data_IF_744666837061
#
_entry.id   IF_744666837061
#
_cell.length_a   1.000
_cell.length_b   1.000
_cell.length_c   1.000
_cell.angle_alpha   90.00
_cell.angle_beta   90.00
_cell.angle_gamma   90.00
#
_symmetry.space_group_name_H-M   'P 1'
#
loop_
_entity.id
_entity.type
_entity.pdbx_description
1 polymer ?
#
# COMPACT_ATOMS: atom_id res chain seq x y z
N UNK A 1 12.23 25.02 22.01
CA UNK A 1 11.43 24.51 21.01
C UNK A 1 10.00 25.05 21.28
N UNK A 2 9.58 25.76 19.69
CA UNK A 2 8.51 26.17 19.56
C UNK A 2 7.55 24.82 19.33
N UNK A 3 5.87 25.12 19.69
CA UNK A 3 5.00 23.92 19.55
C UNK A 3 4.93 23.41 18.36
N UNK A 4 5.00 24.41 17.38
CA UNK A 4 4.97 23.99 16.03
C UNK A 4 6.34 23.55 15.44
N UNK A 5 7.95 23.11 15.94
CA UNK A 5 8.52 21.78 16.14
C UNK A 5 8.17 20.65 16.39
N UNK A 6 7.48 20.78 17.32
CA UNK A 6 6.96 19.33 18.15
C UNK A 6 5.88 18.73 17.40
N UNK A 7 4.63 19.52 16.62
CA UNK A 7 4.04 19.59 15.68
C UNK A 7 4.38 18.51 14.24
N UNK A 8 5.22 19.23 14.13
CA UNK A 8 5.94 18.95 12.77
C UNK A 8 6.91 17.15 12.87
N UNK A 9 7.65 17.03 14.10
CA UNK A 9 8.63 15.54 14.24
C UNK A 9 7.32 14.72 14.65
N UNK A 10 5.80 15.35 15.22
CA UNK A 10 5.05 13.79 15.30
C UNK A 10 4.34 13.69 14.09
N UNK A 11 4.70 14.67 13.21
CA UNK A 11 3.73 14.17 11.26
C UNK A 11 5.01 13.56 10.38
N UNK A 12 6.08 13.71 10.93
CA UNK A 12 7.35 13.11 10.23
C UNK A 12 7.43 11.81 11.27
N UNK A 13 7.45 11.60 12.35
CA UNK A 13 7.08 10.38 12.99
C UNK A 13 5.89 9.07 12.23
N UNK A 14 4.96 9.80 12.05
CA UNK A 14 4.12 8.91 11.40
C UNK A 14 3.79 8.94 10.19
N UNK A 15 4.62 9.47 9.51
CA UNK A 15 5.14 8.95 7.94
C UNK A 15 6.01 8.47 8.33
N UNK A 16 7.01 8.40 8.56
CA UNK A 16 8.10 7.10 9.33
C UNK A 16 7.56 5.91 9.19
N UNK A 17 6.42 5.59 10.53
CA UNK A 17 5.62 4.77 10.42
C UNK A 17 5.31 3.81 9.36
N UNK A 18 4.37 5.03 8.71
CA UNK A 18 4.16 4.42 7.54
C UNK A 18 4.97 4.09 6.19
N UNK A 19 6.25 4.53 6.07
CA UNK A 19 7.50 4.23 5.29
C UNK A 19 7.74 2.75 5.84
N UNK A 20 7.87 2.49 7.27
CA UNK A 20 8.10 1.11 7.82
C UNK A 20 7.13 -0.17 7.89
N UNK A 21 6.29 0.63 8.01
CA UNK A 21 5.01 -0.19 7.64
C UNK A 21 4.67 -0.82 5.96
N UNK A 22 5.10 -0.32 4.99
CA UNK A 22 5.05 -0.23 3.83
C UNK A 22 6.44 -1.68 3.67
N UNK A 23 7.78 -1.18 4.34
CA UNK A 23 8.63 -2.18 4.13
C UNK A 23 8.48 -3.32 4.79
N UNK A 24 8.09 -3.06 6.08
CA UNK A 24 8.08 -4.90 6.86
C UNK A 24 6.72 -5.75 6.09
N UNK A 25 5.87 -4.82 4.99
CA UNK A 25 5.21 -5.63 4.20
C UNK A 25 5.58 -6.33 3.60
N UNK A 26 6.16 -5.89 2.72
CA UNK A 26 7.05 -5.97 1.09
C UNK A 26 8.03 -6.69 1.83
N UNK A 27 9.03 -6.58 2.89
CA UNK A 27 10.15 -7.43 3.28
C UNK A 27 10.08 -9.15 2.74
N UNK A 28 9.21 -9.69 3.15
CA UNK A 28 8.56 -10.99 3.66
C UNK A 28 9.20 -11.71 2.17
N UNK A 29 8.74 -11.06 1.28
CA UNK A 29 9.64 -11.82 -0.17
C UNK A 29 10.94 -12.04 -0.53
N UNK A 30 11.64 -10.94 0.59
CA UNK A 30 13.29 -10.84 0.60
C UNK A 30 13.70 -11.74 1.77
N UNK A 31 12.75 -12.46 2.54
CA UNK A 31 13.09 -13.23 4.02
C UNK A 31 12.33 -14.44 3.54
N UNK A 32 11.97 -14.58 2.90
CA UNK A 32 11.27 -15.89 2.38
C UNK A 32 12.41 -16.80 2.29
N UNK A 33 13.35 -16.72 1.50
CA UNK A 33 15.11 -17.57 1.49
C UNK A 33 15.11 -18.01 2.82
N UNK A 34 15.64 -17.44 3.33
CA UNK A 34 15.97 -17.54 4.70
C UNK A 34 15.23 -18.31 5.89
N UNK A 35 13.60 -18.27 5.75
CA UNK A 35 12.39 -19.04 6.36
C UNK A 35 12.59 -20.35 6.12
N UNK A 36 12.55 -20.57 4.50
CA UNK A 36 12.64 -22.11 4.12
C UNK A 36 13.77 -22.47 4.69
N UNK A 37 14.85 -21.88 4.17
CA UNK A 37 16.08 -22.41 4.31
C UNK A 37 16.98 -22.99 5.84
N UNK A 38 16.52 -21.97 6.94
CA UNK A 38 16.99 -22.10 8.08
C UNK A 38 16.22 -22.43 8.75
N UNK A 39 14.78 -21.92 8.75
CA UNK A 39 13.58 -22.60 9.61
C UNK A 39 13.13 -23.76 9.07
N UNK A 40 13.37 -23.82 8.03
CA UNK A 40 12.60 -24.55 7.36
C UNK A 40 10.72 -25.14 7.37
N UNK A 41 10.68 -23.62 6.97
CA UNK A 41 9.18 -23.04 6.84
C UNK A 41 8.84 -23.52 5.11
N UNK A 42 7.78 -24.20 4.60
CA UNK A 42 6.80 -24.29 3.73
C UNK A 42 6.29 -23.17 2.44
N UNK A 43 6.80 -23.23 1.57
CA UNK A 43 6.05 -21.87 0.76
C UNK A 43 4.75 -21.65 0.88
N UNK A 44 3.73 -22.96 1.54
CA UNK A 44 2.81 -22.56 2.13
C UNK A 44 2.38 -21.59 3.26
N UNK A 45 3.14 -21.99 4.23
CA UNK A 45 3.29 -21.34 5.46
C UNK A 45 3.79 -19.69 5.31
N UNK A 46 4.39 -19.55 4.04
CA UNK A 46 4.87 -17.93 3.58
C UNK A 46 3.43 -17.55 3.57
N UNK A 47 3.38 -18.34 2.38
CA UNK A 47 1.64 -18.08 1.55
C UNK A 47 0.75 -17.23 2.94
N UNK A 48 0.34 -18.23 3.78
CA UNK A 48 -0.45 -17.89 4.89
C UNK A 48 0.23 -16.63 5.55
N UNK A 49 1.37 -16.58 5.94
CA UNK A 49 1.90 -15.38 6.45
C UNK A 49 2.00 -14.03 5.57
N UNK A 50 1.67 -14.49 4.15
CA UNK A 50 1.20 -12.56 3.28
C UNK A 50 -0.36 -12.56 3.94
N UNK A 51 -1.35 -14.06 4.19
CA UNK A 51 -2.27 -13.73 4.09
C UNK A 51 -2.83 -13.19 5.42
N UNK A 52 -2.30 -13.64 6.31
CA UNK A 52 -2.97 -13.53 7.42
C UNK A 52 -2.85 -11.86 7.68
N UNK A 53 -1.89 -11.63 7.65
CA UNK A 53 -1.14 -9.95 7.46
C UNK A 53 -2.21 -9.31 6.69
N UNK A 54 -3.18 -9.48 5.87
CA UNK A 54 -3.74 -9.12 4.88
C UNK A 54 -5.34 -8.97 5.62
N UNK A 55 -5.64 -10.22 6.36
CA UNK A 55 -6.71 -10.37 6.93
C UNK A 55 -6.70 -9.75 8.31
N UNK A 56 -5.48 -9.40 8.89
CA UNK A 56 -5.56 -8.53 10.22
C UNK A 56 -5.84 -7.28 9.54
N UNK A 57 -5.54 -6.73 8.90
CA UNK A 57 -5.48 -5.41 7.70
C UNK A 57 -7.25 -5.37 7.29
N UNK A 58 -7.14 -6.21 6.94
CA UNK A 58 -9.06 -6.22 6.35
C UNK A 58 -10.21 -5.85 7.91
N UNK A 59 -9.68 -6.46 8.84
CA UNK A 59 -10.49 -6.47 10.00
C UNK A 59 -10.35 -5.13 10.29
N UNK A 60 -9.28 -4.58 10.18
CA UNK A 60 -9.21 -3.59 10.89
C UNK A 60 -9.45 -1.87 10.67
N UNK A 61 -9.69 -1.92 9.23
CA UNK A 61 -9.61 -0.84 8.51
C UNK A 61 -11.25 -0.20 8.93
N UNK A 62 -12.22 -0.88 9.16
CA UNK A 62 -13.32 0.24 9.98
C UNK A 62 -13.54 0.48 11.00
N UNK A 63 -13.07 -0.40 12.28
CA UNK A 63 -12.31 0.33 13.72
C UNK A 63 -11.41 1.07 13.44
N UNK A 64 -10.56 1.12 12.49
CA UNK A 64 -9.23 2.36 12.76
C UNK A 64 -10.08 3.61 12.44
N UNK A 65 -10.63 3.26 11.65
CA UNK A 65 -11.43 4.69 10.98
C UNK A 65 -12.48 5.41 12.52
N UNK A 66 -13.10 4.62 13.26
CA UNK A 66 -13.80 4.89 14.28
C UNK A 66 -12.99 5.16 15.45
N UNK A 67 -11.62 4.59 15.53
CA UNK A 67 -11.10 5.05 16.83
C UNK A 67 -10.06 6.34 16.37
N UNK A 68 -10.08 6.12 14.97
CA UNK A 68 -8.68 7.62 14.85
C UNK A 68 -9.97 9.17 15.15
N UNK A 69 -10.94 8.93 14.58
CA UNK A 69 -12.40 9.94 14.26
C UNK A 69 -12.60 10.11 16.15
N UNK A 70 -12.77 8.88 16.74
CA UNK A 70 -13.70 9.49 17.93
C UNK A 70 -12.63 9.74 19.24
N UNK A 71 -11.60 9.25 19.21
CA UNK A 71 -10.47 9.02 20.28
C UNK A 71 -8.98 9.93 20.10
N UNK A 72 -9.06 10.33 18.61
CA UNK A 72 -8.13 11.18 17.85
C UNK A 72 -7.10 10.74 17.57
N UNK A 73 -5.81 10.70 17.41
CA UNK A 73 -4.72 10.09 16.66
C UNK A 73 -3.50 9.84 17.80
N UNK A 74 -3.44 10.62 18.51
CA UNK A 74 -2.29 10.88 19.70
C UNK A 74 -2.28 9.57 20.12
N UNK A 75 -2.98 8.75 21.17
CA UNK A 75 -2.79 7.28 21.87
C UNK A 75 -2.73 6.07 20.63
N UNK A 76 -3.83 6.42 20.13
CA UNK A 76 -3.97 5.05 19.18
C UNK A 76 -2.90 4.47 18.34
N UNK A 77 -2.28 5.69 17.38
CA UNK A 77 -1.06 5.69 16.93
C UNK A 77 0.08 5.07 17.85
N UNK A 78 0.52 5.78 19.05
CA UNK A 78 1.11 4.84 20.07
C UNK A 78 1.20 3.84 20.13
N UNK A 79 -0.35 3.40 20.45
CA UNK A 79 -0.32 2.30 20.69
C UNK A 79 -0.10 1.14 19.56
N UNK A 80 -0.60 1.43 18.25
CA UNK A 80 -0.33 0.82 17.41
C UNK A 80 1.19 0.55 16.95
N UNK A 81 1.98 1.94 16.78
CA UNK A 81 3.36 1.26 16.85
C UNK A 81 3.81 0.40 17.53
N UNK A 82 3.78 0.08 19.07
CA UNK A 82 3.86 -0.52 19.92
C UNK A 82 3.30 -1.72 19.56
N UNK A 83 2.18 -1.84 18.91
CA UNK A 83 2.03 -3.37 18.19
C UNK A 83 2.73 -4.03 17.08
N UNK A 84 3.04 -3.17 16.29
CA UNK A 84 3.67 -3.15 15.37
C UNK A 84 5.71 -3.74 15.75
N UNK A 85 6.25 -3.05 16.70
CA UNK A 85 7.65 -3.22 17.45
C UNK A 85 6.99 -4.44 17.91
N UNK A 86 6.26 -5.09 18.90
CA UNK A 86 6.39 -6.11 19.18
C UNK A 86 5.96 -7.42 18.91
N UNK A 87 4.97 -6.96 17.41
CA UNK A 87 4.66 -7.86 16.48
C UNK A 87 6.13 -8.28 15.72
N UNK A 88 7.03 -6.99 15.28
CA UNK A 88 8.29 -7.58 14.74
C UNK A 88 8.96 -7.65 15.45
N UNK A 89 9.59 -8.05 16.66
CA UNK A 89 10.02 -8.70 17.83
C UNK A 89 9.69 -9.69 17.51
N UNK A 90 8.74 -10.66 17.85
CA UNK A 90 8.24 -12.06 17.55
C UNK A 90 8.48 -12.46 16.10
N UNK A 91 8.43 -11.91 14.98
CA UNK A 91 8.91 -11.91 13.59
C UNK A 91 10.28 -12.12 13.50
N UNK A 92 11.28 -11.85 14.45
CA UNK A 92 12.56 -12.43 14.73
C UNK A 92 13.04 -13.40 15.00
N UNK A 93 12.00 -14.18 15.87
CA UNK A 93 12.12 -15.54 16.30
C UNK A 93 10.76 -16.60 15.60
N UNK A 94 11.12 -16.99 14.41
CA UNK A 94 9.87 -17.61 14.08
C UNK A 94 10.21 -19.36 13.88
N UNK A 95 9.87 -19.46 15.11
CA UNK A 95 10.42 -20.71 15.71
C UNK A 95 9.32 -22.01 15.17
N UNK A 96 7.94 -21.61 14.72
CA UNK A 96 7.08 -22.38 14.00
C UNK A 96 5.97 -21.42 13.41
N UNK A 97 5.72 -22.35 12.81
CA UNK A 97 4.54 -21.79 11.78
C UNK A 97 3.15 -20.73 12.34
N UNK A 98 2.94 -20.87 14.00
CA UNK A 98 1.75 -20.87 14.99
C UNK A 98 2.34 -19.10 15.39
N UNK A 99 3.65 -19.31 15.45
CA UNK A 99 4.23 -17.88 16.13
C UNK A 99 4.57 -17.03 14.81
N UNK A 100 5.18 -17.71 13.38
CA UNK A 100 5.48 -16.56 12.35
C UNK A 100 4.05 -15.88 12.24
N UNK A 101 2.59 -16.71 12.10
CA UNK A 101 1.60 -16.15 11.62
C UNK A 101 0.99 -15.30 12.54
N UNK A 102 1.22 -15.28 13.79
CA UNK A 102 1.22 -14.61 14.65
C UNK A 102 1.69 -13.34 14.61
N UNK A 103 3.18 -13.13 14.68
CA UNK A 103 3.49 -11.84 14.14
C UNK A 103 2.94 -11.54 13.06
N UNK A 104 2.97 -11.54 12.24
CA UNK A 104 2.63 -11.11 10.89
C UNK A 104 0.88 -10.51 11.32
N UNK A 105 0.18 -11.73 12.01
CA UNK A 105 -1.11 -11.32 12.43
C UNK A 105 -1.10 -9.46 13.51
N UNK A 106 -0.11 -9.82 14.37
CA UNK A 106 0.05 -8.74 15.42
C UNK A 106 0.43 -7.46 14.81
N UNK A 107 1.39 -7.51 13.52
CA UNK A 107 1.83 -6.29 12.72
C UNK A 107 0.91 -5.76 11.70
N UNK A 108 -0.14 -6.90 11.41
CA UNK A 108 -0.89 -6.15 10.24
C UNK A 108 -1.79 -5.17 11.25
N UNK A 109 -2.35 -5.64 11.89
CA UNK A 109 -3.38 -5.07 13.17
C UNK A 109 -2.85 -2.90 13.26
N UNK A 110 -1.25 -3.63 13.76
CA UNK A 110 -1.04 -2.36 14.03
C UNK A 110 -0.56 -1.11 13.03
N UNK A 111 -0.38 -1.72 12.05
CA UNK A 111 0.06 -1.45 10.18
C UNK A 111 -1.55 -0.83 9.94
N UNK A 112 -2.40 -1.40 10.11
CA UNK A 112 -3.62 0.00 10.10
C UNK A 112 -4.19 1.14 9.78
N UNK A 113 -3.90 1.65 10.87
CA UNK A 113 -3.63 3.32 11.81
C UNK A 113 -2.38 3.46 10.79
N UNK A 114 -0.66 3.35 10.45
CA UNK A 114 -0.26 4.11 9.69
C UNK A 114 -0.36 5.30 8.67
N UNK A 115 -1.16 4.93 7.81
CA UNK A 115 -1.31 5.49 6.55
C UNK A 115 -2.63 6.85 6.77
N UNK A 116 -3.34 6.22 7.78
CA UNK A 116 -4.74 6.95 8.03
C UNK A 116 -3.71 8.45 8.66
N UNK A 117 -3.60 7.83 9.72
CA UNK A 117 -2.50 8.70 11.07
C UNK A 117 -1.56 9.94 10.13
N UNK A 118 -0.98 9.04 8.99
CA UNK A 118 0.10 10.11 8.67
C UNK A 118 -1.20 11.41 7.42
N UNK A 119 -1.87 10.85 7.31
CA UNK A 119 -2.96 11.45 6.31
C UNK A 119 -4.09 12.79 7.05
N UNK A 120 -4.23 12.05 8.74
CA UNK A 120 -5.33 12.63 9.04
C UNK A 120 -4.61 13.74 9.83
N UNK A 121 -3.03 13.79 10.24
CA UNK A 121 -2.13 14.46 10.67
C UNK A 121 -2.03 15.70 9.47
N UNK A 122 -1.42 15.09 8.15
CA UNK A 122 -1.90 16.39 7.43
C UNK A 122 -2.78 17.37 7.21
N UNK A 123 -3.71 16.53 7.32
CA UNK A 123 -5.03 17.57 7.09
C UNK A 123 -5.62 18.11 8.05
N UNK A 124 -4.99 17.93 9.47
CA UNK A 124 -4.51 19.45 10.60
C UNK A 124 -3.88 20.15 10.42
N UNK A 125 -2.79 19.80 9.81
CA UNK A 125 -1.48 20.71 9.82
C UNK A 125 -1.63 21.78 8.18
N UNK A 126 -1.79 21.40 7.63
CA UNK A 126 -2.08 21.58 6.15
C UNK A 126 -3.22 22.44 5.50
N UNK A 127 -3.25 23.17 4.95
CA UNK A 127 -3.94 23.75 4.31
C UNK A 127 -4.74 22.43 2.66
N UNK A 128 -5.99 22.82 2.45
CA UNK A 128 -6.70 22.24 1.39
C UNK A 128 -5.96 21.93 0.40
N UNK A 129 -4.94 23.02 -0.22
CA UNK A 129 -4.06 22.80 -0.86
C UNK A 129 -2.97 22.27 -0.84
N UNK A 130 -2.22 22.19 -0.21
CA UNK A 130 -0.72 21.77 0.71
C UNK A 130 -1.04 19.92 0.73
N UNK A 131 -2.35 19.74 0.90
CA UNK A 131 -2.86 18.61 1.76
C UNK A 131 -2.35 17.76 0.41
N UNK A 132 -2.89 17.89 -0.71
CA UNK A 132 -2.98 17.25 -2.23
C UNK A 132 -1.41 17.29 -2.01
N UNK A 133 -0.52 18.00 -2.33
CA UNK A 133 0.99 18.12 -2.55
C UNK A 133 1.70 17.06 -1.06
N UNK A 134 1.24 17.01 0.05
CA UNK A 134 2.40 16.44 1.01
C UNK A 134 1.30 15.05 0.88
N UNK A 135 0.16 14.57 0.55
CA UNK A 135 -0.36 13.41 0.04
C UNK A 135 0.61 12.68 -0.89
N UNK A 136 0.91 13.02 -2.40
CA UNK A 136 1.89 12.90 -2.85
C UNK A 136 3.06 12.36 -1.99
N UNK A 137 3.85 13.33 -1.69
CA UNK A 137 5.30 13.09 -0.21
C UNK A 137 5.16 12.04 0.05
N UNK A 138 3.67 11.59 0.97
CA UNK A 138 3.98 10.27 2.51
C UNK A 138 3.65 9.14 1.21
N UNK A 139 3.22 9.27 -0.30
CA UNK A 139 2.53 7.91 -1.13
C UNK A 139 3.94 7.96 -1.41
N UNK A 140 5.30 8.81 -1.65
CA UNK A 140 6.20 8.93 -2.45
C UNK A 140 7.00 8.16 -1.37
N UNK A 141 7.03 8.28 -0.32
CA UNK A 141 7.91 7.93 1.01
C UNK A 141 7.69 7.16 1.17
N UNK A 142 6.29 6.27 1.28
CA UNK A 142 5.64 4.64 1.04
C UNK A 142 5.91 4.15 0.32
N UNK A 143 6.39 4.72 -1.15
CA UNK A 143 6.90 3.66 -2.29
C UNK A 143 8.53 3.50 -2.16
N UNK A 144 9.25 4.40 -1.80
CA UNK A 144 10.57 4.37 -1.48
C UNK A 144 11.13 3.40 -1.04
N UNK A 145 10.26 3.21 0.47
CA UNK A 145 10.05 2.22 1.41
C UNK A 145 9.85 0.85 0.90
N UNK A 146 9.17 0.77 0.02
CA UNK A 146 8.93 -0.56 -0.76
C UNK A 146 9.80 -1.48 -1.96
N UNK A 147 10.72 -0.10 -2.41
CA UNK A 147 12.13 -0.21 -3.20
C UNK A 147 13.12 -0.53 -2.33
N UNK A 148 13.36 -0.27 -0.77
CA UNK A 148 14.30 -0.54 -0.09
C UNK A 148 14.19 -2.00 0.41
N UNK A 149 12.62 -2.45 0.91
CA UNK A 149 12.38 -3.79 1.02
C UNK A 149 12.75 -5.15 -0.32
N UNK A 150 13.25 -4.71 -1.36
CA UNK A 150 13.36 -5.12 -2.62
C UNK A 150 14.89 -5.90 -2.87
N UNK A 151 15.68 -5.03 -4.09
CA UNK A 151 17.12 -5.60 -4.00
C UNK A 151 17.94 -4.96 -2.80
N UNK A 152 18.15 -3.69 -2.20
CA UNK A 152 18.57 -3.61 -1.08
C UNK A 152 18.82 -4.28 0.35
N UNK A 153 17.61 -4.87 0.67
CA UNK A 153 16.89 -5.86 1.88
C UNK A 153 17.48 -7.27 1.53
N UNK A 154 17.39 -7.81 0.47
CA UNK A 154 17.97 -9.02 -0.71
C UNK A 154 19.24 -9.45 -0.46
N UNK A 155 19.96 -8.07 -0.48
CA UNK A 155 21.39 -8.06 -0.28
C UNK A 155 21.79 -8.61 1.10
N UNK A 156 21.24 -7.27 1.89
CA UNK A 156 21.42 -7.48 3.61
C UNK A 156 21.23 -9.08 3.84
N UNK A 157 19.92 -9.97 3.68
CA UNK A 157 19.73 -11.32 4.02
C UNK A 157 20.69 -12.00 3.12
N UNK A 158 21.16 -12.11 1.96
CA UNK A 158 22.43 -12.71 1.71
C UNK A 158 23.53 -12.78 2.77
N UNK A 159 24.03 -11.80 3.08
CA UNK A 159 24.96 -11.25 3.94
C UNK A 159 24.97 -11.13 5.09
N UNK A 160 23.73 -11.65 6.30
CA UNK A 160 23.60 -11.09 7.73
C UNK A 160 22.25 -12.08 8.15
N UNK A 161 22.84 -12.77 8.95
CA UNK A 161 21.31 -13.14 9.54
C UNK A 161 20.39 -12.46 9.34
N UNK A 162 19.39 -13.72 9.36
CA UNK A 162 17.95 -13.17 9.56
C UNK A 162 17.60 -12.44 10.64
N UNK A 163 17.75 -13.02 11.87
CA UNK A 163 17.10 -12.74 13.27
C UNK A 163 17.85 -11.10 13.51
N UNK A 164 19.09 -10.74 12.86
CA UNK A 164 19.58 -9.81 12.84
C UNK A 164 19.36 -8.53 12.57
N UNK A 165 18.55 -8.65 11.08
CA UNK A 165 18.16 -7.68 9.88
C UNK A 165 16.89 -7.46 11.01
N UNK A 166 15.83 -8.42 10.75
CA UNK A 166 14.59 -8.42 11.55
C UNK A 166 14.48 -7.49 13.42
N UNK A 167 15.92 -7.73 13.79
CA UNK A 167 15.42 -7.29 15.00
C UNK A 167 16.60 -5.57 15.00
N UNK A 168 17.21 -5.19 13.93
CA UNK A 168 17.56 -4.09 13.27
C UNK A 168 16.20 -3.40 12.91
N UNK A 169 15.10 -3.85 12.08
CA UNK A 169 13.63 -3.33 11.59
C UNK A 169 13.00 -2.99 13.45
N UNK A 170 13.39 -3.87 14.48
CA UNK A 170 12.56 -3.61 15.50
C UNK A 170 13.41 -2.27 16.36
N UNK A 171 14.35 -2.19 15.94
CA UNK A 171 15.19 -1.07 16.70
C UNK A 171 14.93 -0.20 15.74
N UNK A 172 14.09 0.54 14.66
CA UNK A 172 14.09 1.51 13.86
C UNK A 172 12.45 1.70 14.24
N UNK A 173 11.57 0.83 14.45
CA UNK A 173 10.78 0.89 14.94
C UNK A 173 10.24 1.56 16.45
N UNK A 174 11.49 0.91 17.01
CA UNK A 174 11.42 1.45 18.75
C UNK A 174 11.89 3.30 18.80
N UNK A 175 12.98 3.53 17.64
CA UNK A 175 13.34 4.82 17.37
C UNK A 175 12.22 6.08 17.00
N UNK A 176 11.13 5.44 15.99
CA UNK A 176 10.25 6.15 15.66
C UNK A 176 9.06 6.20 16.80
N UNK A 177 8.60 5.60 17.24
CA UNK A 177 8.05 5.17 18.74
C UNK A 177 8.30 6.03 19.87
N UNK A 178 9.77 6.35 19.97
CA UNK A 178 10.22 7.43 20.76
C UNK A 178 10.06 8.79 20.69
N UNK A 179 10.49 8.91 19.23
CA UNK A 179 10.92 10.03 18.99
C UNK A 179 8.90 10.58 18.20
N UNK A 180 8.30 9.76 18.29
CA UNK A 180 6.66 9.93 18.09
C UNK A 180 6.14 10.82 19.90
N UNK A 181 6.33 9.86 20.57
CA UNK A 181 6.22 9.71 21.79
C UNK A 181 6.50 11.26 22.59
N UNK A 182 7.85 11.21 22.60
CA UNK A 182 8.43 12.55 23.47
C UNK A 182 8.00 13.73 22.54
N UNK A 183 7.73 13.63 21.36
CA UNK A 183 7.11 15.11 20.52
C UNK A 183 5.79 15.06 20.80
N UNK A 184 5.06 14.44 21.25
CA UNK A 184 3.69 14.03 21.44
C UNK A 184 3.45 14.61 22.99
N UNK A 185 4.43 14.01 24.11
CA UNK A 185 4.35 14.67 25.42
C UNK A 185 4.71 16.12 25.10
N UNK A 186 5.66 16.66 24.83
CA UNK A 186 5.98 18.11 24.52
C UNK A 186 5.09 18.96 23.98
N UNK A 187 4.46 18.67 22.55
CA UNK A 187 3.14 18.98 21.85
C UNK A 187 1.72 19.46 22.91
N UNK A 188 1.74 18.04 23.46
CA UNK A 188 0.25 18.11 24.15
C UNK A 188 -0.64 17.65 23.69
N UNK A 189 -1.98 17.46 23.64
CA UNK A 189 -2.85 16.75 23.00
C UNK A 189 -3.41 17.19 21.51
N UNK A 190 -3.13 16.52 20.39
CA UNK A 190 -3.38 17.11 19.24
C UNK A 190 -5.04 17.11 18.91
N UNK A 191 -5.72 18.30 18.32
CA UNK A 191 -7.10 18.77 18.09
C UNK A 191 -8.10 17.73 17.65
N UNK A 192 -8.93 17.06 17.52
CA UNK A 192 -10.12 15.80 17.63
C UNK A 192 -10.78 16.99 16.63
N UNK A 193 -11.57 15.78 15.62
CA UNK A 193 -12.38 16.44 15.33
C UNK A 193 -13.91 16.04 15.86
N UNK A 194 -14.42 17.31 16.11
CA UNK A 194 -15.89 17.18 16.87
C UNK A 194 -17.22 16.58 16.00
N UNK A 195 -16.89 16.39 14.92
CA UNK A 195 -18.32 16.17 13.57
C UNK A 195 -18.75 14.51 14.04
N UNK A 196 -17.71 14.01 14.87
CA UNK A 196 -17.97 12.56 14.85
C UNK A 196 -18.24 11.84 16.42
N UNK A 197 -19.12 12.01 16.85
CA UNK A 197 -19.60 11.84 18.27
C UNK A 197 -19.92 10.59 18.88
N UNK A 198 -20.35 9.31 17.65
CA UNK A 198 -21.32 7.89 18.30
C UNK A 198 -20.53 7.41 17.05
N UNK A 199 -20.35 5.53 16.91
CA UNK A 199 -20.68 5.20 16.09
C UNK A 199 -21.78 4.80 15.07
N UNK A 200 -23.24 5.57 15.51
CA UNK A 200 -24.08 5.57 14.67
C UNK A 200 -23.74 6.85 13.74
N UNK A 201 -23.27 7.83 13.97
CA UNK A 201 -22.42 8.73 13.33
C UNK A 201 -21.95 8.46 11.93
N UNK A 202 -21.08 7.91 12.54
CA UNK A 202 -20.03 7.09 11.22
C UNK A 202 -20.76 6.20 10.57
N UNK A 203 -21.69 5.18 10.53
CA UNK A 203 -22.71 4.45 9.67
C UNK A 203 -23.07 5.38 8.73
N UNK A 204 -23.96 6.56 9.53
CA UNK A 204 -25.10 7.69 8.79
C UNK A 204 -24.08 8.01 7.73
N UNK A 205 -22.93 8.21 7.98
CA UNK A 205 -21.64 9.10 6.98
C UNK A 205 -21.73 8.61 6.09
N UNK A 206 -21.08 6.76 5.91
CA UNK A 206 -20.63 6.25 5.14
C UNK A 206 -22.20 6.01 4.36
N UNK A 207 -23.24 5.81 4.86
CA UNK A 207 -24.68 5.31 3.99
C UNK A 207 -24.74 6.76 2.88
N UNK A 208 -23.94 8.14 3.69
CA UNK A 208 -24.27 9.59 2.57
C UNK A 208 -22.87 9.14 2.04
N UNK A 209 -22.05 8.55 1.77
CA UNK A 209 -20.69 8.34 1.09
C UNK A 209 -21.86 7.85 -0.48
N UNK A 210 -22.35 6.63 0.13
CA UNK A 210 -22.89 6.14 -1.35
C UNK A 210 -23.61 6.77 -2.09
N UNK A 211 -24.34 8.09 -1.56
CA UNK A 211 -25.16 8.38 -2.47
C UNK A 211 -24.37 9.71 -3.18
N UNK A 212 -23.04 9.46 -3.02
CA UNK A 212 -22.13 10.55 -3.67
C UNK A 212 -21.50 9.69 -4.93
N UNK A 213 -22.07 9.41 -5.82
CA UNK A 213 -21.46 8.75 -7.38
C UNK A 213 -20.18 9.41 -7.91
N UNK A 214 -19.45 10.60 -7.39
CA UNK A 214 -18.11 10.46 -7.74
C UNK A 214 -17.50 10.28 -6.71
N UNK A 215 -18.00 10.16 -5.59
CA UNK A 215 -16.88 9.70 -4.93
C UNK A 215 -17.00 7.72 -5.17
N UNK A 216 -17.73 7.21 -5.08
CA UNK A 216 -17.75 5.56 -5.56
C UNK A 216 -16.93 5.27 -6.83
N UNK A 217 -17.14 6.22 -7.62
CA UNK A 217 -16.48 5.61 -8.81
C UNK A 217 -15.07 6.00 -8.87
N UNK A 218 -14.62 6.81 -7.90
CA UNK A 218 -13.14 7.33 -7.37
C UNK A 218 -12.47 6.20 -6.39
N UNK A 219 -13.24 5.50 -5.94
CA UNK A 219 -12.98 4.67 -4.62
C UNK A 219 -13.11 3.83 -5.36
N UNK A 220 -13.78 3.01 -6.43
CA UNK A 220 -14.06 1.83 -7.32
C UNK A 220 -12.06 1.76 -8.25
N UNK A 221 -12.52 2.91 -8.49
CA UNK A 221 -11.26 3.07 -9.77
C UNK A 221 -9.86 2.98 -8.88
N UNK A 222 -9.59 3.83 -7.85
CA UNK A 222 -8.72 3.45 -7.01
C UNK A 222 -8.26 2.05 -6.72
N UNK A 223 -9.45 1.52 -5.39
CA UNK A 223 -9.28 0.08 -5.10
C UNK A 223 -8.97 -0.73 -6.28
N UNK A 224 -9.74 -0.76 -7.38
CA UNK A 224 -9.18 -1.48 -9.05
C UNK A 224 -8.22 -1.62 -8.93
N UNK A 225 -7.23 -0.70 -9.47
CA UNK A 225 -5.95 -0.39 -9.92
C UNK A 225 -4.82 -0.93 -8.68
N UNK A 226 -5.56 0.00 -7.28
CA UNK A 226 -4.65 -0.48 -6.14
C UNK A 226 -4.31 -1.80 -6.56
N UNK A 227 -5.65 -3.00 -6.41
CA UNK A 227 -5.50 -4.07 -5.89
C UNK A 227 -4.68 -4.80 -7.42
N UNK A 228 -4.38 -4.29 -8.87
CA UNK A 228 -3.61 -4.54 -10.03
C UNK A 228 -2.18 -4.42 -9.10
N UNK A 229 -2.07 -3.17 -9.19
CA UNK A 229 -0.39 -2.55 -8.97
C UNK A 229 0.13 -3.41 -7.92
N UNK A 230 -0.25 -3.58 -6.67
CA UNK A 230 0.05 -4.48 -5.38
C UNK A 230 0.83 -5.66 -5.95
N UNK A 231 -0.14 -6.31 -6.61
CA UNK A 231 -0.62 -7.71 -6.90
C UNK A 231 0.49 -7.52 -8.15
N UNK A 232 0.84 -6.53 -8.92
CA UNK A 232 1.88 -7.15 -10.17
C UNK A 232 3.15 -6.70 -9.67
N UNK A 233 3.50 -5.72 -8.61
CA UNK A 233 4.89 -5.62 -7.83
C UNK A 233 5.44 -6.20 -6.78
N UNK A 234 4.38 -6.97 -6.06
CA UNK A 234 4.24 -8.12 -5.28
C UNK A 234 4.44 -9.39 -5.79
N UNK A 235 3.71 -10.47 -5.61
CA UNK A 235 4.08 -11.91 -5.87
C UNK A 235 3.95 -11.94 -8.09
N UNK A 236 2.60 -12.01 -8.17
CA UNK A 236 2.64 -12.21 -9.80
C UNK A 236 3.03 -11.54 -10.61
N UNK A 237 3.77 -10.10 -10.57
CA UNK A 237 4.52 -9.71 -11.71
C UNK A 237 6.50 -10.28 -11.78
N UNK A 238 6.62 -10.28 -10.41
CA UNK A 238 8.16 -10.66 -10.56
C UNK A 238 7.94 -12.42 -10.56
N UNK A 239 6.87 -13.33 -10.09
CA UNK A 239 7.05 -14.57 -11.03
C UNK A 239 7.01 -14.50 -12.23
N UNK A 240 6.32 -13.84 -12.99
CA UNK A 240 6.22 -14.20 -14.38
C UNK A 240 7.07 -13.60 -15.13
N UNK A 241 7.87 -12.53 -14.63
CA UNK A 241 9.20 -11.76 -15.14
C UNK A 241 10.15 -13.69 -15.13
N UNK A 242 10.60 -13.78 -13.71
CA UNK A 242 11.19 -15.16 -13.35
C UNK A 242 11.10 -15.86 -14.46
N UNK A 243 9.88 -16.47 -14.90
CA UNK A 243 9.56 -17.47 -16.03
C UNK A 243 9.73 -16.83 -17.77
N UNK A 244 10.62 -15.81 -17.85
CA UNK A 244 10.76 -15.39 -18.92
C UNK A 244 12.44 -15.38 -19.05
N UNK A 245 13.51 -14.60 -19.98
CA UNK A 245 14.77 -14.87 -20.28
C UNK A 245 15.07 -13.72 -19.59
N UNK A 246 14.65 -13.53 -18.65
CA UNK A 246 15.37 -12.47 -17.14
C UNK A 246 16.13 -12.77 -16.04
N UNK A 247 17.03 -12.85 -15.36
CA UNK A 247 17.27 -12.73 -14.28
C UNK A 247 16.81 -12.72 -13.40
N UNK A 248 16.71 -12.74 -11.88
CA UNK A 248 16.17 -12.42 -10.62
C UNK A 248 16.15 -10.93 -10.39
N UNK A 249 17.57 -10.42 -10.84
CA UNK A 249 17.76 -9.00 -10.21
C UNK A 249 16.75 -7.92 -11.43
N UNK A 250 16.96 -8.31 -12.73
CA UNK A 250 16.35 -7.99 -13.95
C UNK A 250 14.96 -8.04 -13.78
N UNK A 251 14.07 -9.07 -13.45
CA UNK A 251 13.16 -9.27 -12.81
C UNK A 251 12.55 -8.48 -11.75
N UNK A 252 12.98 -8.36 -11.03
CA UNK A 252 13.01 -8.07 -9.52
C UNK A 252 13.06 -5.64 -9.60
N UNK A 253 14.02 -5.44 -10.90
CA UNK A 253 14.22 -4.57 -10.76
C UNK A 253 12.76 -3.78 -11.59
N UNK A 254 12.65 -4.21 -12.66
CA UNK A 254 11.15 -4.65 -13.58
C UNK A 254 9.89 -4.83 -12.92
N UNK A 255 9.73 -5.38 -12.17
CA UNK A 255 8.48 -5.93 -11.16
C UNK A 255 8.27 -5.11 -10.47
N UNK A 256 9.19 -4.65 -9.66
CA UNK A 256 9.15 -3.96 -8.27
C UNK A 256 9.85 -2.80 -8.73
N UNK A 257 11.09 -2.28 -8.28
CA UNK A 257 11.84 -1.14 -8.25
C UNK A 257 11.34 0.00 -9.29
N UNK A 258 11.48 -0.59 -10.54
CA UNK A 258 10.78 0.66 -11.07
C UNK A 258 9.57 1.35 -11.45
N UNK A 259 8.58 0.26 -11.48
CA UNK A 259 7.18 0.96 -10.92
C UNK A 259 6.67 1.38 -9.62
N UNK A 260 7.11 1.00 -8.54
CA UNK A 260 7.00 1.45 -7.39
C UNK A 260 7.48 3.10 -7.01
N UNK A 261 8.85 3.12 -7.65
CA UNK A 261 9.69 4.50 -7.62
C UNK A 261 8.91 5.76 -8.58
N UNK A 262 8.54 5.27 -9.91
CA UNK A 262 7.68 5.37 -10.62
C UNK A 262 6.24 6.56 -9.97
N UNK A 263 5.37 5.49 -9.40
CA UNK A 263 4.28 5.92 -8.75
C UNK A 263 4.63 6.57 -7.76
N UNK A 264 5.55 6.89 -6.89
CA UNK A 264 6.05 7.56 -6.06
C UNK A 264 6.20 8.75 -6.49
N UNK A 265 6.92 8.93 -7.21
CA UNK A 265 7.62 10.49 -8.13
C UNK A 265 6.21 10.93 -8.99
N UNK A 266 5.41 10.10 -9.67
CA UNK A 266 4.18 10.66 -10.08
C UNK A 266 3.10 10.91 -8.89
N UNK A 267 3.19 10.34 -7.63
CA UNK A 267 1.85 11.14 -6.48
C UNK A 267 2.33 12.10 -6.43
N UNK A 268 3.43 12.52 -6.66
CA UNK A 268 3.80 14.01 -6.26
C UNK A 268 3.74 15.41 -7.29
N UNK A 269 3.75 15.09 -8.38
CA UNK A 269 3.49 15.37 -9.34
C UNK A 269 1.85 15.48 -9.93
N UNK A 270 1.15 14.21 -9.72
CA UNK A 270 -0.01 14.58 -9.24
C UNK A 270 -0.60 15.12 -8.41
N UNK A 271 -0.18 15.23 -7.28
CA UNK A 271 -0.58 15.77 -6.24
C UNK A 271 -0.07 17.92 -6.65
N UNK A 272 0.92 18.00 -7.36
CA UNK A 272 1.21 19.60 -7.59
C UNK A 272 -0.05 20.22 -8.90
N UNK A 273 -0.27 19.09 -10.03
CA UNK A 273 -1.16 18.89 -10.91
C UNK A 273 -2.68 19.28 -10.46
N UNK A 274 -3.18 18.52 -9.31
CA UNK A 274 -4.09 18.87 -8.00
C UNK A 274 -4.31 20.51 -7.54
N UNK A 275 -2.82 20.47 -6.82
CA UNK A 275 -2.80 21.71 -6.27
C UNK A 275 -3.09 22.98 -7.29
N UNK A 276 -2.62 22.79 -8.48
CA UNK A 276 -2.86 23.69 -9.39
C UNK A 276 -4.25 24.20 -10.28
N UNK A 277 -5.41 22.92 -10.17
CA UNK A 277 -6.53 22.99 -10.82
C UNK A 277 -5.86 22.34 -12.31
N UNK A 278 -5.28 22.23 -12.48
CA UNK A 278 -4.76 21.20 -13.97
C UNK A 278 -4.99 20.54 -14.17
N UNK A 279 -5.76 19.16 -14.00
CA UNK A 279 -5.72 18.12 -13.76
C UNK A 279 -7.44 18.02 -14.48
N UNK A 280 -7.26 17.65 -15.78
CA UNK A 280 -8.26 16.87 -16.18
C UNK A 280 -8.71 15.78 -16.33
N UNK A 281 -9.98 15.03 -16.23
CA UNK A 281 -10.08 14.41 -16.71
C UNK A 281 -9.71 12.89 -17.68
N UNK A 282 -9.38 13.50 -19.24
CA UNK A 282 -8.50 12.89 -20.36
C UNK A 282 -6.83 12.43 -19.56
N UNK A 283 -6.46 13.61 -18.52
CA UNK A 283 -5.38 12.92 -17.82
C UNK A 283 -5.47 11.73 -17.27
N UNK A 284 -6.29 11.46 -16.21
CA UNK A 284 -6.84 10.26 -15.35
C UNK A 284 -6.83 9.07 -16.57
N UNK A 285 -7.72 9.31 -18.04
CA UNK A 285 -8.00 8.14 -18.92
C UNK A 285 -7.14 7.75 -18.77
N UNK A 286 -6.06 8.87 -19.98
CA UNK A 286 -5.02 8.62 -20.68
C UNK A 286 -3.53 7.67 -20.30
N UNK A 287 -3.11 8.11 -18.74
CA UNK A 287 -2.56 7.93 -18.17
C UNK A 287 -2.81 6.08 -17.51
N UNK A 288 -4.08 5.76 -16.95
CA UNK A 288 -4.61 4.88 -16.51
C UNK A 288 -4.50 3.74 -17.84
N UNK A 289 -4.77 4.15 -19.34
CA UNK A 289 -4.57 3.85 -20.29
C UNK A 289 -3.60 3.17 -20.62
N UNK A 290 -2.38 3.90 -20.99
CA UNK A 290 -0.60 4.31 -20.95
C UNK A 290 -0.58 3.02 -19.50
N UNK A 291 -0.78 2.80 -18.48
CA UNK A 291 -0.79 1.43 -17.64
C UNK A 291 -1.20 0.27 -17.91
N UNK A 292 -2.49 -0.09 -18.38
CA UNK A 292 -3.25 -0.99 -19.19
C UNK A 292 -2.21 -1.47 -20.12
N UNK A 293 -1.64 -0.67 -21.14
CA UNK A 293 -0.86 -1.26 -22.53
C UNK A 293 0.18 -1.91 -21.93
N UNK A 294 0.83 -0.79 -20.40
CA UNK A 294 2.28 -1.73 -20.11
C UNK A 294 1.95 -2.98 -19.25
N UNK A 295 0.98 -3.20 -18.93
CA UNK A 295 1.27 -4.45 -18.04
C UNK A 295 0.84 -5.31 -19.40
N UNK A 296 0.09 -5.11 -20.55
CA UNK A 296 0.26 -6.24 -21.64
C UNK A 296 1.36 -6.02 -22.37
N UNK A 297 2.12 -5.25 -22.37
CA UNK A 297 3.53 -4.95 -23.17
C UNK A 297 4.05 -5.80 -22.16
N UNK A 298 4.20 -5.99 -20.95
CA UNK A 298 5.49 -6.54 -20.12
C UNK A 298 5.16 -7.94 -19.35
N UNK A 299 3.84 -8.27 -19.75
CA UNK A 299 3.27 -10.13 -19.32
C UNK A 299 2.79 -10.52 -20.77
N UNK A 300 2.23 -9.78 -21.12
CA UNK A 300 1.67 -10.17 -23.05
C UNK A 300 2.36 -10.65 -23.88
N UNK A 301 3.67 -9.83 -24.15
CA UNK A 301 3.99 -10.03 -25.66
C UNK A 301 5.75 -10.83 -24.79
N UNK A 302 6.49 -10.89 -25.66
CA UNK A 302 7.29 -11.58 -25.74
C UNK A 302 8.67 -11.18 -26.03
N UNK A 303 8.43 -10.28 -25.19
CA UNK A 303 9.62 -8.81 -25.65
C UNK A 303 10.74 -8.92 -24.26
N UNK A 304 11.63 -9.52 -24.43
CA UNK A 304 12.48 -9.16 -23.73
C UNK A 304 13.79 -8.22 -23.48
N UNK A 305 13.43 -7.89 -24.37
CA UNK A 305 14.65 -6.41 -24.63
C UNK A 305 14.21 -5.72 -22.80
N UNK A 306 15.60 -5.34 -21.94
CA UNK A 306 15.13 -4.64 -20.17
C UNK A 306 14.75 -2.86 -20.56
N UNK A 307 14.99 -2.75 -21.69
CA UNK A 307 14.93 -1.15 -21.68
C UNK A 307 13.59 -0.88 -21.96
N UNK A 308 13.36 -1.74 -23.24
CA UNK A 308 11.59 -1.39 -22.97
C UNK A 308 10.78 -1.92 -21.78
N UNK A 309 10.81 -2.90 -21.41
CA UNK A 309 10.14 -3.64 -20.11
C UNK A 309 10.41 -2.39 -19.05
N UNK A 310 11.86 -1.97 -18.79
CA UNK A 310 11.92 -0.88 -17.95
C UNK A 310 11.11 0.48 -18.04
N UNK A 311 10.48 0.81 -19.18
CA UNK A 311 9.55 2.04 -20.21
C UNK A 311 8.45 1.26 -19.61
N UNK A 312 7.63 0.04 -19.91
CA UNK A 312 6.34 -0.04 -19.89
C UNK A 312 6.51 0.03 -17.61
N UNK A 313 7.57 -0.21 -17.03
CA UNK A 313 7.32 -0.25 -15.68
C UNK A 313 6.88 1.28 -15.06
N UNK A 314 7.76 2.05 -15.90
CA UNK A 314 7.62 3.12 -15.44
C UNK A 314 6.27 3.98 -15.77
N UNK A 315 5.95 3.63 -17.04
CA UNK A 315 4.32 4.44 -17.32
C UNK A 315 3.36 3.55 -16.44
N UNK A 316 3.50 2.32 -15.72
CA UNK A 316 2.47 1.79 -14.89
C UNK A 316 2.61 2.44 -13.92
N UNK A 317 3.78 2.68 -13.10
CA UNK A 317 4.29 3.12 -11.99
C UNK A 317 3.60 4.67 -12.36
N UNK A 318 3.85 5.15 -13.38
CA UNK A 318 2.88 6.96 -13.66
C UNK A 318 1.26 6.66 -13.64
N UNK A 319 1.14 5.67 -13.94
CA UNK A 319 -0.20 5.65 -14.28
C UNK A 319 -1.04 5.42 -12.69
N UNK A 320 -0.43 4.74 -12.18
CA UNK A 320 -0.70 4.19 -10.49
C UNK A 320 -0.50 5.88 -9.53
N UNK A 321 0.10 6.50 -9.85
CA UNK A 321 0.20 7.86 -9.15
C UNK A 321 -1.41 8.28 -9.38
N UNK A 322 -2.18 8.10 -10.57
CA UNK A 322 -3.41 9.13 -10.39
C UNK A 322 -4.38 8.65 -9.94
N UNK A 323 -4.09 7.37 -9.20
CA UNK A 323 -5.32 7.09 -8.11
C UNK A 323 -5.07 8.03 -6.33
N UNK A 324 -4.03 8.84 -6.49
CA UNK A 324 -4.01 10.04 -5.57
C UNK A 324 -5.44 10.85 -5.53
N UNK A 325 -5.91 10.98 -6.92
CA UNK A 325 -7.47 12.03 -6.91
C UNK A 325 -8.36 11.40 -5.64
N UNK A 326 -8.59 10.17 -5.59
CA UNK A 326 -9.66 9.43 -4.44
C UNK A 326 -9.17 10.94 -3.29
N UNK A 327 -7.68 10.83 -2.92
CA UNK A 327 -7.78 11.54 -1.58
C UNK A 327 -8.31 13.27 -1.91
N UNK A 328 -7.92 13.79 -3.03
CA UNK A 328 -8.41 14.86 -3.23
C UNK A 328 -10.13 15.00 -3.05
N UNK A 329 -10.29 14.34 -3.91
CA UNK A 329 -12.21 14.14 -4.15
C UNK A 329 -12.74 13.65 -2.63
N UNK A 330 -12.07 13.20 -1.79
CA UNK A 330 -12.91 12.60 -0.39
C UNK A 330 -12.18 14.28 0.74
N UNK A 331 -11.43 15.06 0.43
CA UNK A 331 -11.22 16.01 1.06
C UNK A 331 -11.96 17.25 0.32
N UNK A 332 -12.13 17.53 -0.63
CA UNK A 332 -12.90 18.59 -1.25
C UNK A 332 -14.89 18.57 -1.27
N UNK A 333 -14.97 17.10 -0.89
CA UNK A 333 -16.29 16.66 -1.37
C UNK A 333 -17.21 17.10 0.12
N UNK A 334 -15.89 15.85 1.25
CA UNK A 334 -16.38 15.33 2.55
C UNK A 334 -15.59 15.09 3.38
N UNK A 335 -14.63 16.24 4.03
CA UNK A 335 -13.52 16.43 4.39
C UNK A 335 -13.74 15.75 6.17
N UNK A 336 -14.53 15.96 6.48
CA UNK A 336 -15.46 15.52 7.90
C UNK A 336 -14.95 13.97 7.63
N UNK A 337 -15.29 12.85 6.57
CA UNK A 337 -15.32 11.48 6.22
C UNK A 337 -14.47 11.13 5.43
N UNK A 338 -12.89 12.06 5.39
CA UNK A 338 -12.19 11.61 4.85
C UNK A 338 -11.42 10.28 5.16
N UNK A 339 -11.14 9.53 6.06
CA UNK A 339 -10.82 8.86 7.22
C UNK A 339 -11.41 7.00 6.45
N UNK A 340 -13.05 7.98 6.62
CA UNK A 340 -14.08 6.91 6.24
C UNK A 340 -13.83 6.42 5.02
N UNK A 341 -13.68 7.56 3.80
CA UNK A 341 -13.52 6.95 2.48
C UNK A 341 -12.35 6.34 2.23
N UNK A 342 -11.39 6.69 2.61
CA UNK A 342 -9.75 5.88 2.51
C UNK A 342 -10.30 4.51 3.21
N UNK A 343 -10.82 4.21 4.39
CA UNK A 343 -11.09 3.20 5.10
C UNK A 343 -11.93 1.79 3.86
N UNK A 344 -12.70 2.87 3.19
CA UNK A 344 -13.75 1.91 2.10
C UNK A 344 -13.12 1.41 1.25
N UNK A 345 -12.22 2.29 0.90
CA UNK A 345 -10.91 2.87 -0.34
C UNK A 345 -10.22 0.88 -0.19
N UNK A 346 -9.60 0.71 0.76
CA UNK A 346 -8.93 -0.38 1.29
C UNK A 346 -9.88 -0.97 1.63
N UNK A 347 -10.90 -0.96 2.19
CA UNK A 347 -11.49 -2.56 2.13
C UNK A 347 -12.03 -2.98 1.09
N UNK A 348 -12.41 -2.07 0.25
CA UNK A 348 -12.66 -2.98 -1.36
C UNK A 348 -11.54 -3.52 -2.27
N UNK A 349 -10.48 -2.85 -1.93
CA UNK A 349 -8.82 -3.26 -2.33
C UNK A 349 -8.28 -4.53 -1.56
N UNK A 350 -8.99 -5.06 -0.32
CA UNK A 350 -8.58 -6.50 0.51
C UNK A 350 -9.33 -7.13 -0.25
N UNK A 351 -10.61 -6.57 0.10
CA UNK A 351 -11.87 -7.77 -0.59
C UNK A 351 -11.35 -8.31 -1.91
N UNK A 352 -11.27 -7.43 -3.05
CA UNK A 352 -10.90 -8.11 -4.05
C UNK A 352 -9.25 -8.70 -3.98
N UNK A 353 -8.42 -8.47 -3.10
CA UNK A 353 -6.90 -9.56 -2.70
C UNK A 353 -7.67 -10.63 -2.41
N UNK A 354 -8.59 -11.21 -1.25
CA UNK A 354 -8.79 -11.74 -0.69
C UNK A 354 -9.94 -13.02 -1.95
N UNK A 355 -10.17 -12.23 -2.74
CA UNK A 355 -10.81 -13.03 -3.77
C UNK A 355 -9.94 -13.60 -4.99
N UNK A 356 -9.66 -12.19 -5.62
CA UNK A 356 -8.88 -12.52 -6.91
C UNK A 356 -7.88 -13.32 -6.63
N UNK A 357 -6.99 -12.89 -5.55
CA UNK A 357 -5.51 -14.20 -5.59
C UNK A 357 -5.75 -15.53 -5.24
N UNK A 358 -6.34 -15.98 -4.63
CA UNK A 358 -6.98 -17.55 -4.46
C UNK A 358 -7.16 -18.28 -5.96
N UNK A 359 -8.27 -16.82 -6.57
CA UNK A 359 -9.15 -17.45 -7.74
C UNK A 359 -7.91 -17.83 -8.83
N UNK A 360 -6.90 -16.76 -9.01
CA UNK A 360 -6.13 -16.41 -10.01
C UNK A 360 -4.81 -18.15 -9.84
N UNK A 361 -4.40 -18.18 -8.37
CA UNK A 361 -3.60 -19.30 -7.83
C UNK A 361 -4.51 -20.89 -7.91
N UNK A 362 -5.69 -20.75 -7.83
CA UNK A 362 -6.31 -22.07 -8.27
C UNK A 362 -6.70 -22.08 -10.12
N UNK A 363 -6.72 -21.36 -10.89
CA UNK A 363 -6.28 -21.23 -12.12
C UNK A 363 -5.09 -21.45 -13.02
N UNK A 364 -4.49 -20.73 -12.16
CA UNK A 364 -2.65 -21.33 -12.53
C UNK A 364 -2.72 -22.39 -12.04
N UNK A 365 -2.64 -23.39 -10.92
CA UNK A 365 -2.61 -24.34 -10.81
C UNK A 365 -3.29 -25.45 -11.44
N UNK A 366 -4.97 -25.58 -12.24
CA UNK A 366 -5.51 -26.12 -12.56
C UNK A 366 -5.10 -26.14 -13.87
N UNK A 367 -4.60 -25.43 -14.46
CA UNK A 367 -4.00 -25.34 -15.81
C UNK A 367 -2.60 -26.30 -16.26
N UNK A 368 -1.74 -26.08 -15.01
CA UNK A 368 -0.61 -27.06 -15.05
C UNK A 368 -1.06 -28.42 -14.57
N UNK A 369 -2.04 -28.51 -14.22
CA UNK A 369 -2.69 -30.07 -13.92
C UNK A 369 -3.03 -30.51 -14.80
N UNK A 370 -3.55 -29.80 -16.13
CA UNK A 370 -4.08 -29.89 -17.79
C UNK A 370 -2.49 -29.91 -18.37
N UNK A 371 -1.75 -29.94 -18.03
CA UNK A 371 -0.10 -29.98 -18.88
C UNK A 371 -0.09 -28.76 -19.64
N UNK A 372 -0.53 -27.83 -19.01
CA UNK A 372 -0.18 -26.26 -19.53
C UNK A 372 1.27 -25.85 -19.30
N UNK A 373 1.89 -24.88 -20.33
CA UNK A 373 3.48 -24.43 -19.76
C UNK A 373 2.96 -23.66 -18.86
N UNK A 374 3.99 -23.91 -17.85
CA UNK A 374 4.03 -23.26 -16.49
C UNK A 374 3.92 -21.61 -16.96
N UNK A 375 4.61 -21.41 -18.15
CA UNK A 375 4.52 -20.09 -18.14
C UNK A 375 3.30 -19.26 -18.73
N UNK A 376 2.90 -19.90 -19.51
CA UNK A 376 1.02 -19.20 -19.98
C UNK A 376 0.49 -19.92 -18.89
N UNK A 377 0.81 -21.01 -18.21
CA UNK A 377 -0.89 -21.00 -17.24
C UNK A 377 -0.34 -19.36 -15.87
N UNK A 378 0.45 -18.87 -15.61
CA UNK A 378 0.67 -17.70 -15.09
C UNK A 378 0.11 -16.55 -15.80
N UNK A 379 0.07 -16.54 -17.10
CA UNK A 379 -0.12 -15.15 -17.61
C UNK A 379 -1.48 -15.04 -17.92
N UNK A 380 -2.28 -16.96 -17.63
CA UNK A 380 -3.91 -16.76 -18.00
C UNK A 380 -4.51 -16.41 -16.97
N UNK A 381 -3.69 -16.85 -15.56
CA UNK A 381 -4.56 -16.41 -14.45
C UNK A 381 -4.02 -15.10 -14.36
N UNK A 382 -2.67 -14.25 -14.79
CA UNK A 382 -2.90 -12.82 -14.32
C UNK A 382 -3.86 -12.37 -14.98
N UNK A 383 -4.75 -13.04 -16.33
CA UNK A 383 -5.66 -12.17 -16.81
C UNK A 383 -6.52 -11.41 -16.36
N UNK A 384 -6.97 -12.30 -15.14
CA UNK A 384 -8.13 -11.84 -13.91
C UNK A 384 -8.07 -10.24 -13.36
N UNK A 385 -6.56 -10.02 -13.32
CA UNK A 385 -5.42 -8.56 -12.81
C UNK A 385 -5.87 -7.68 -13.77
N UNK A 386 -6.05 -8.16 -15.60
CA UNK A 386 -5.66 -7.39 -16.68
C UNK A 386 -6.85 -7.19 -17.07
N UNK A 387 -8.09 -8.15 -16.46
CA UNK A 387 -9.44 -7.68 -16.49
C UNK A 387 -10.13 -6.23 -15.36
N UNK A 388 -9.78 -6.66 -14.09
CA UNK A 388 -9.45 -5.44 -13.65
C UNK A 388 -8.98 -4.13 -13.30
N UNK A 389 -7.71 -3.85 -14.25
CA UNK A 389 -7.14 -3.04 -14.90
C UNK A 389 -8.52 -2.28 -16.16
N UNK A 390 -8.59 -2.98 -16.73
CA UNK A 390 -9.78 -2.76 -17.83
C UNK A 390 -10.87 -2.23 -17.27
N UNK A 391 -11.29 -2.67 -16.12
CA UNK A 391 -12.59 -2.11 -15.37
C UNK A 391 -12.18 -0.63 -14.93
N UNK A 392 -10.98 -0.10 -14.13
CA UNK A 392 -10.46 0.48 -13.91
C UNK A 392 -10.09 1.81 -14.80
N UNK A 393 -9.82 1.68 -16.16
CA UNK A 393 -9.67 2.48 -17.22
C UNK A 393 -10.96 2.78 -17.41
N UNK A 394 -12.38 1.90 -17.63
CA UNK A 394 -13.42 2.62 -18.04
C UNK A 394 -13.96 3.16 -17.21
N UNK A 395 -13.89 2.94 -15.61
CA UNK A 395 -14.21 4.38 -14.86
C UNK A 395 -13.46 5.48 -14.34
N UNK A 396 -12.22 5.57 -15.08
CA UNK A 396 -11.38 6.53 -14.95
C UNK A 396 -12.16 7.72 -15.75
N UNK A 397 -12.87 7.36 -16.89
CA UNK A 397 -13.62 7.93 -17.95
C UNK A 397 -14.94 8.47 -17.20
N UNK A 398 -15.81 8.57 -15.82
CA UNK A 398 -16.60 8.93 -15.30
C UNK A 398 -15.94 9.58 -14.16
N UNK A 399 -14.95 9.65 -13.55
CA UNK A 399 -14.36 10.86 -12.70
C UNK A 399 -13.94 12.22 -13.63
N UNK A 400 -14.42 13.19 -12.09
CA UNK A 400 -14.58 14.56 -12.78
C UNK A 400 -13.82 14.82 -11.57
N UNK A 401 -12.42 15.47 -11.96
CA UNK A 401 -11.80 16.56 -11.47
C UNK A 401 -12.47 17.94 -10.89
N UNK A 402 -12.25 18.08 -9.24
CA UNK A 402 -12.98 18.52 -8.67
C UNK A 402 -12.07 20.22 -8.47
N UNK A 403 -13.07 21.42 -8.92
CA UNK A 403 -12.02 23.08 -8.91
C UNK A 403 -12.36 23.03 -7.70
N UNK A 404 -12.20 23.98 -6.89
CA UNK A 404 -11.99 24.34 -5.72
C UNK A 404 -12.88 25.53 -5.94
#
# INVERSE_FOLDING_TARGET
>A
LSKKIFLILIWLSAVAFYMYTRMINTSLSAFSIPLINQYGFSSIDIAFAISIYSIAMLIMKIPVGVIVDRYGIDIPVMIAMTVVLVGTTIFAFPINSAILLTSRFIIGIGTAFAMMSAYRLTSIILSKRLFAVATGFIYFFGSLAVSISGAPLNYAVKQYNYTYIVLTLAGIMLVILMLYSISRFKYGRIPRSDDIKSFSDYFAGIKDIFKDRQIIFTILYASLFTCVFFNTIGYWGNTILLNTKLDSQQAGLIGNSIASLASGIASIVVGLIIATQFLKRSHIFIFTSLASISVIMIFYTNISNIYILSLAALFFGIGFGFTGIVFDTANKRKQSYLVSILSLLFLVEYILNSIINPLAAYIQKTLVDYDFATFLSYKIAYGLFLGLLIIANILSFYIKPQKI
#
